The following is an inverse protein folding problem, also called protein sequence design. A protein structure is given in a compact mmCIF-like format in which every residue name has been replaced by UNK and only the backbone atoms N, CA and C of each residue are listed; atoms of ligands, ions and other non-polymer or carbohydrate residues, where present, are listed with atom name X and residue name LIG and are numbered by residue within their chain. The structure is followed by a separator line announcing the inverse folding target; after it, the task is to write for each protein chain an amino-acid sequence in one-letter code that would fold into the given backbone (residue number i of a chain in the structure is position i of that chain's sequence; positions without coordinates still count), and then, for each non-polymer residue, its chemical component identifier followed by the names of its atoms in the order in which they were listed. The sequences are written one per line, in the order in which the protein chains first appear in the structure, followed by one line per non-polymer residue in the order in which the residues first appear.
data_IF_820376113999
#
_entry.id   IF_820376113999
#
_cell.length_a   1.000
_cell.length_b   1.000
_cell.length_c   1.000
_cell.angle_alpha   90.00
_cell.angle_beta   90.00
_cell.angle_gamma   90.00
#
_symmetry.space_group_name_H-M   'P 1'
#
loop_
_entity.id
_entity.type
_entity.pdbx_description
1 polymer ?
#
# COMPACT_ATOMS: atom_id res chain seq x y z
N UNK A 1 -1.76 -14.72 2.96
CA UNK A 1 -1.22 -15.80 3.66
C UNK A 1 -0.38 -15.58 4.61
N UNK A 2 -0.57 -16.41 6.17
CA UNK A 2 0.58 -15.97 7.10
C UNK A 2 1.46 -17.34 7.99
N UNK A 3 2.71 -17.06 7.85
CA UNK A 3 3.21 -17.57 8.65
C UNK A 3 4.47 -16.91 9.24
N UNK A 4 4.31 -18.46 10.44
CA UNK A 4 4.93 -17.82 11.80
C UNK A 4 4.18 -16.50 12.60
N UNK A 5 3.05 -16.18 11.99
CA UNK A 5 2.30 -14.79 13.06
C UNK A 5 2.51 -13.61 11.86
N UNK A 6 3.12 -13.70 10.74
CA UNK A 6 3.39 -12.52 9.89
C UNK A 6 2.47 -12.92 8.56
N UNK A 7 1.80 -12.01 8.45
CA UNK A 7 0.79 -12.42 7.20
C UNK A 7 1.68 -11.30 5.71
N UNK A 8 1.77 -12.24 4.69
CA UNK A 8 2.65 -12.02 3.59
C UNK A 8 1.40 -12.38 2.58
N UNK A 9 1.59 -10.70 1.15
CA UNK A 9 1.28 -10.91 0.18
C UNK A 9 1.77 -11.44 -1.09
N UNK A 10 1.06 -12.54 -1.18
CA UNK A 10 2.13 -13.66 -2.52
C UNK A 10 1.09 -13.17 -3.41
N UNK A 11 2.21 -12.91 -4.59
CA UNK A 11 1.50 -12.72 -6.58
C UNK A 11 0.95 -14.72 -6.24
N UNK A 12 0.04 -15.11 -6.99
CA UNK A 12 -0.27 -16.11 -7.54
C UNK A 12 -0.61 -16.56 -9.15
N UNK A 13 -0.78 -15.34 -9.34
CA UNK A 13 -1.03 -14.75 -10.81
C UNK A 13 0.05 -14.32 -11.77
N UNK A 14 1.33 -14.00 -11.61
CA UNK A 14 2.12 -13.25 -12.43
C UNK A 14 2.77 -14.28 -13.17
N UNK A 15 3.67 -13.80 -14.29
CA UNK A 15 4.14 -14.79 -14.73
C UNK A 15 5.64 -15.40 -13.66
N UNK A 16 5.96 -14.39 -13.01
CA UNK A 16 7.16 -14.79 -11.97
C UNK A 16 6.70 -15.68 -10.92
N UNK A 17 5.70 -15.99 -10.78
CA UNK A 17 5.16 -16.65 -9.93
C UNK A 17 4.71 -17.87 -10.40
N UNK A 18 4.96 -18.20 -11.84
CA UNK A 18 4.49 -19.13 -12.48
C UNK A 18 5.83 -19.87 -12.15
N UNK A 19 6.91 -19.45 -12.19
CA UNK A 19 8.34 -19.79 -12.51
C UNK A 19 9.26 -19.63 -10.67
N UNK A 20 8.03 -20.04 -9.50
CA UNK A 20 8.41 -19.81 -8.06
C UNK A 20 8.63 -21.26 -7.99
N UNK A 21 10.40 -21.44 -7.22
CA UNK A 21 10.39 -22.32 -6.71
C UNK A 21 9.64 -23.00 -5.59
N UNK A 22 8.51 -22.14 -4.90
CA UNK A 22 8.13 -22.75 -4.01
C UNK A 22 6.45 -22.98 -4.56
N UNK A 23 6.22 -24.30 -4.26
CA UNK A 23 4.28 -24.65 -4.18
C UNK A 23 4.00 -25.01 -2.76
N UNK A 24 2.61 -24.21 -2.88
CA UNK A 24 1.40 -24.81 -2.10
C UNK A 24 0.46 -25.82 -2.02
N UNK A 25 0.40 -26.94 -0.85
CA UNK A 25 -0.54 -27.55 -1.18
C UNK A 25 -1.45 -27.82 -0.04
N UNK A 26 -2.90 -27.92 -0.23
CA UNK A 26 -3.85 -27.67 1.00
C UNK A 26 -4.26 -28.42 1.48
N UNK A 27 -3.71 -28.10 3.57
CA UNK A 27 -3.74 -29.41 4.30
C UNK A 27 -5.46 -29.13 4.80
N UNK A 28 -6.24 -30.09 4.09
CA UNK A 28 -7.83 -30.50 4.49
C UNK A 28 -7.94 -30.75 5.98
N UNK A 29 -6.73 -30.92 6.79
CA UNK A 29 -7.13 -31.11 8.30
C UNK A 29 -7.03 -30.03 8.99
N UNK A 30 -6.31 -29.08 8.55
CA UNK A 30 -5.84 -27.50 9.08
C UNK A 30 -6.41 -26.52 8.98
N UNK A 31 -7.19 -26.49 7.49
CA UNK A 31 -8.14 -26.12 6.77
C UNK A 31 -6.73 -24.68 5.97
N UNK A 32 -5.67 -25.04 5.84
CA UNK A 32 -4.34 -24.12 5.67
C UNK A 32 -3.76 -24.80 4.49
N UNK A 33 -2.39 -24.81 4.54
CA UNK A 33 -1.81 -25.65 3.30
C UNK A 33 0.03 -25.81 3.99
N UNK A 34 0.84 -26.61 3.42
CA UNK A 34 1.63 -26.90 3.35
C UNK A 34 2.84 -26.32 2.07
N UNK A 35 4.02 -25.38 3.03
CA UNK A 35 4.25 -24.69 1.86
C UNK A 35 5.92 -25.76 1.36
N UNK A 36 6.11 -25.79 0.26
CA UNK A 36 7.03 -26.53 -0.01
C UNK A 36 7.81 -25.61 -0.98
N UNK A 37 9.12 -25.74 -0.95
CA UNK A 37 10.59 -25.08 -2.09
C UNK A 37 11.17 -26.47 -2.79
N UNK A 38 11.14 -26.44 -3.91
CA UNK A 38 11.34 -27.32 -4.82
C UNK A 38 11.05 -29.31 -4.03
N UNK A 39 10.50 -29.29 -3.37
CA UNK A 39 9.94 -30.73 -3.10
C UNK A 39 9.91 -30.90 -1.48
N UNK A 40 11.00 -29.71 -1.32
CA UNK A 40 10.94 -30.00 -0.09
C UNK A 40 10.15 -29.29 1.09
N UNK A 41 9.67 -29.85 2.45
CA UNK A 41 8.53 -29.12 3.11
C UNK A 41 9.56 -28.14 3.84
N UNK A 42 8.69 -26.94 3.49
CA UNK A 42 9.34 -25.80 4.24
C UNK A 42 8.63 -25.04 5.78
N UNK A 43 7.47 -24.86 5.46
CA UNK A 43 6.41 -24.29 6.45
C UNK A 43 4.85 -24.94 6.33
N UNK A 44 3.86 -24.84 7.49
CA UNK A 44 2.65 -24.80 7.63
C UNK A 44 2.22 -22.92 7.27
N UNK A 45 1.14 -23.19 6.49
CA UNK A 45 0.67 -21.63 6.09
C UNK A 45 -0.55 -21.47 6.27
N UNK A 46 -0.83 -20.16 6.80
CA UNK A 46 -2.63 -19.98 7.23
C UNK A 46 -2.61 -19.12 5.53
N UNK A 47 -4.42 -19.22 5.26
CA UNK A 47 -4.73 -18.61 4.63
C UNK A 47 -6.03 -17.53 5.63
N UNK A 48 -6.16 -16.00 5.13
CA UNK A 48 -7.48 -14.97 5.44
C UNK A 48 -8.41 -16.07 4.98
N UNK A 49 -9.59 -15.83 6.12
CA UNK A 49 -11.12 -16.72 5.56
C UNK A 49 -11.78 -15.20 4.96
N UNK A 50 -12.69 -16.03 3.74
CA UNK A 50 -13.59 -15.11 3.42
C UNK A 50 -14.12 -14.03 3.85
N UNK A 51 -13.84 -12.70 4.25
CA UNK A 51 -15.12 -11.62 5.19
C UNK A 51 -16.46 -11.91 4.85
N UNK A 52 -16.44 -12.07 6.02
CA UNK A 52 -18.13 -12.00 6.34
C UNK A 52 -19.33 -10.82 6.00
N UNK A 53 -18.48 -9.09 5.62
CA UNK A 53 -19.11 -8.19 4.82
C UNK A 53 -18.86 -8.22 3.54
N UNK A 54 -18.01 -9.50 3.17
CA UNK A 54 -18.25 -9.30 1.36
C UNK A 54 -19.43 -9.97 1.00
N UNK A 55 -20.68 -10.39 2.00
CA UNK A 55 -21.56 -11.04 1.21
C UNK A 55 -22.80 -10.14 1.47
N UNK A 56 -22.73 -8.64 1.80
CA UNK A 56 -23.76 -7.53 2.08
C UNK A 56 -23.58 -6.77 0.68
N UNK A 57 -24.71 -5.95 0.72
CA UNK A 57 -24.84 -5.04 -0.77
C UNK A 57 -24.66 -3.31 0.30
N UNK A 58 -24.72 -2.58 -0.38
CA UNK A 58 -25.12 -1.22 -0.04
C UNK A 58 -26.63 -1.33 -0.08
N UNK A 59 -27.00 0.22 0.56
CA UNK A 59 -28.21 0.76 0.05
C UNK A 59 -28.49 1.07 -0.91
N UNK A 60 -28.18 0.82 -1.82
CA UNK A 60 -28.03 1.70 -3.51
C UNK A 60 -27.88 0.57 -4.25
N UNK A 61 -27.35 -1.17 -3.60
CA UNK A 61 -27.37 -2.33 -4.23
C UNK A 61 -25.79 -2.43 -4.92
N UNK A 62 -25.02 -1.90 -4.25
CA UNK A 62 -23.76 -2.38 -4.54
C UNK A 62 -22.94 -3.24 -3.49
N UNK A 63 -22.36 -4.34 -4.60
CA UNK A 63 -21.98 -5.31 -3.76
C UNK A 63 -20.60 -4.68 -2.52
N UNK A 64 -20.88 -5.01 -1.25
CA UNK A 64 -19.80 -4.16 -0.36
C UNK A 64 -18.13 -4.79 -1.54
N UNK A 65 -17.48 -5.65 -1.39
CA UNK A 65 -16.18 -6.29 -2.09
C UNK A 65 -15.45 -5.51 -3.12
N UNK A 66 -16.95 -4.74 -3.71
CA UNK A 66 -16.62 -3.34 -5.03
C UNK A 66 -16.14 -2.18 -4.38
N UNK A 67 -16.62 -1.95 -2.55
CA UNK A 67 -16.66 -0.79 -2.18
C UNK A 67 -14.96 -0.91 -1.59
N UNK A 68 -14.83 -1.80 -0.54
CA UNK A 68 -13.71 -1.83 -0.10
C UNK A 68 -13.00 -3.66 0.09
N UNK A 69 -11.93 -3.68 -0.01
CA UNK A 69 -11.42 -5.59 0.19
C UNK A 69 -11.11 -5.46 1.63
N UNK A 70 -11.33 -6.69 2.39
CA UNK A 70 -9.48 -7.10 3.27
C UNK A 70 -8.40 -6.89 2.84
N UNK A 71 -7.35 -6.54 2.93
CA UNK A 71 -5.87 -6.58 2.78
C UNK A 71 -5.39 -6.96 3.82
N UNK A 72 -4.17 -7.90 4.07
CA UNK A 72 -3.73 -8.23 4.82
C UNK A 72 -4.60 -9.11 6.03
N UNK A 73 -4.49 -8.77 7.04
CA UNK A 73 -5.18 -9.32 8.12
C UNK A 73 -6.35 -9.20 8.63
N UNK A 74 -6.25 -7.69 8.66
CA UNK A 74 -7.47 -6.79 9.34
C UNK A 74 -7.24 -5.19 8.88
N UNK A 75 -7.13 -5.03 7.34
CA UNK A 75 -7.09 -3.72 6.73
C UNK A 75 -8.13 -3.77 6.01
N UNK A 76 -9.08 -2.96 5.95
CA UNK A 76 -10.19 -2.46 5.13
C UNK A 76 -9.22 -1.19 3.84
N UNK A 77 -9.15 -2.13 2.58
CA UNK A 77 -8.45 -1.39 1.67
C UNK A 77 -9.93 -0.96 0.75
N UNK A 78 -9.48 0.78 0.59
CA UNK A 78 -10.52 0.82 -0.82
C UNK A 78 -9.79 2.10 -1.24
N UNK A 79 -9.90 2.30 -2.82
CA UNK A 79 -9.46 3.29 -3.76
C UNK A 79 -10.95 4.28 -3.96
N UNK A 80 -10.99 4.92 -3.56
CA UNK A 80 -11.69 6.23 -3.76
C UNK A 80 -12.41 6.76 -4.80
N UNK A 81 -10.85 7.02 -5.50
CA UNK A 81 -11.84 7.37 -7.18
C UNK A 81 -10.68 6.31 -7.69
N UNK A 82 -11.18 5.30 -8.13
CA UNK A 82 -10.64 4.25 -9.27
C UNK A 82 -10.31 4.73 -10.49
N UNK A 83 -10.17 6.11 -10.89
CA UNK A 83 -9.36 6.82 -12.47
C UNK A 83 -8.17 7.36 -11.92
N UNK A 84 -7.59 8.09 -12.80
CA UNK A 84 -6.19 8.35 -12.60
C UNK A 84 -6.13 9.06 -14.17
N UNK A 85 -5.97 10.52 -13.99
CA UNK A 85 -5.62 11.37 -15.40
C UNK A 85 -4.97 11.11 -15.85
N UNK A 86 -3.73 10.58 -15.75
CA UNK A 86 -2.45 9.76 -16.13
C UNK A 86 -2.62 8.22 -16.81
N UNK A 87 -3.76 7.49 -16.28
CA UNK A 87 -3.82 6.53 -16.37
C UNK A 87 -4.90 6.50 -17.90
N UNK A 88 -4.43 5.48 -19.20
CA UNK A 88 -4.61 5.08 -20.41
C UNK A 88 -3.91 6.28 -21.84
N UNK A 89 -2.81 7.37 -21.09
CA UNK A 89 -2.13 7.54 -22.34
C UNK A 89 -0.64 6.58 -21.93
N UNK A 90 -0.22 6.42 -22.47
CA UNK A 90 1.43 5.84 -22.96
C UNK A 90 2.37 7.05 -22.19
N UNK A 91 2.41 8.58 -22.58
CA UNK A 91 2.83 9.18 -22.55
C UNK A 91 3.38 10.04 -21.09
N UNK A 92 1.64 9.24 -20.23
CA UNK A 92 2.12 10.02 -18.60
C UNK A 92 1.99 8.45 -17.77
N UNK A 93 1.29 7.63 -17.95
CA UNK A 93 1.19 6.38 -17.48
C UNK A 93 2.17 6.05 -16.72
N UNK A 94 1.54 6.15 -15.40
CA UNK A 94 3.00 4.85 -14.78
C UNK A 94 2.54 3.26 -14.91
N UNK A 95 3.93 2.70 -15.70
CA UNK A 95 4.33 2.08 -16.38
C UNK A 95 3.64 0.22 -15.84
N UNK A 96 3.34 0.30 -14.22
CA UNK A 96 3.18 -0.41 -13.33
C UNK A 96 1.73 -0.68 -12.69
N UNK A 97 1.18 0.89 -12.93
CA UNK A 97 -0.14 1.02 -12.82
C UNK A 97 -1.20 -0.16 -12.94
N UNK A 98 -1.97 -0.60 -12.70
CA UNK A 98 -3.36 -1.64 -12.96
C UNK A 98 -4.56 -1.04 -12.39
N UNK A 99 -4.72 0.55 -12.04
CA UNK A 99 -6.26 0.88 -11.73
C UNK A 99 -7.27 1.10 -12.40
N UNK A 100 -7.27 0.57 -13.92
CA UNK A 100 -8.03 0.66 -14.66
C UNK A 100 -8.36 -0.74 -15.05
N UNK A 101 -8.04 -1.95 -15.06
CA UNK A 101 -7.86 -2.85 -15.05
C UNK A 101 -9.08 -4.03 -13.90
N UNK A 102 -9.26 -3.22 -12.60
CA UNK A 102 -10.05 -3.61 -11.53
C UNK A 102 -11.18 -3.14 -12.48
N UNK A 103 -11.54 -1.97 -13.05
CA UNK A 103 -12.96 -1.59 -13.84
C UNK A 103 -12.90 -2.26 -14.77
N UNK A 104 -12.74 -2.66 -15.51
CA UNK A 104 -12.41 -3.41 -16.86
C UNK A 104 -13.14 -4.94 -16.42
N UNK A 105 -12.34 -5.25 -15.40
CA UNK A 105 -12.66 -6.39 -14.76
C UNK A 105 -14.27 -6.44 -13.59
N UNK A 106 -14.69 -5.08 -13.90
CA UNK A 106 -15.69 -4.83 -12.78
C UNK A 106 -15.39 -5.18 -11.01
N UNK A 107 -14.58 -5.30 -11.32
CA UNK A 107 -14.56 -5.89 -9.87
C UNK A 107 -14.38 -4.51 -8.60
N UNK A 108 -14.09 -3.47 -8.93
CA UNK A 108 -14.82 -1.80 -8.37
C UNK A 108 -15.48 -1.54 -9.01
N UNK A 109 -15.84 -0.30 -8.73
CA UNK A 109 -16.71 1.22 -8.98
C UNK A 109 -15.74 1.98 -9.25
N UNK A 110 -16.19 2.88 -10.12
CA UNK A 110 -15.17 4.17 -10.63
C UNK A 110 -14.87 4.94 -9.26
N UNK A 111 -15.85 5.11 -8.62
CA UNK A 111 -15.80 6.53 -7.18
C UNK A 111 -17.12 5.23 -6.08
N UNK A 112 -16.32 5.71 -5.02
CA UNK A 112 -17.45 5.61 -4.28
C UNK A 112 -17.68 6.27 -2.99
N UNK A 113 -18.80 6.25 -2.76
CA UNK A 113 -19.42 7.86 -2.15
C UNK A 113 -18.59 7.77 -0.56
N UNK A 114 -18.35 8.81 -0.23
CA UNK A 114 -18.52 8.76 1.24
C UNK A 114 -19.73 7.70 2.09
N UNK A 115 -21.08 7.95 2.18
CA UNK A 115 -22.04 6.96 2.99
C UNK A 115 -21.75 5.33 2.33
N UNK A 116 -21.19 5.16 0.79
CA UNK A 116 -20.85 3.37 1.11
C UNK A 116 -19.87 3.66 1.95
N UNK A 117 -18.76 4.00 1.74
CA UNK A 117 -17.32 3.53 2.79
C UNK A 117 -17.79 3.77 3.80
N UNK A 118 -18.85 4.51 4.24
CA UNK A 118 -19.23 4.77 5.60
C UNK A 118 -19.93 3.63 6.34
N UNK A 119 -20.73 3.03 5.81
CA UNK A 119 -21.68 1.74 5.35
C UNK A 119 -20.57 0.54 5.25
N UNK A 120 -19.93 0.21 4.55
CA UNK A 120 -19.09 -0.83 4.33
C UNK A 120 -17.87 -0.95 5.89
N UNK A 121 -17.05 0.03 6.34
CA UNK A 121 -16.15 0.58 7.49
C UNK A 121 -16.96 -0.26 8.80
N UNK A 122 -18.15 0.15 8.89
CA UNK A 122 -19.24 0.11 9.79
C UNK A 122 -19.57 -1.48 9.97
N UNK A 123 -19.61 -2.15 9.13
CA UNK A 123 -20.45 -3.27 8.78
C UNK A 123 -18.39 -4.54 8.36
N UNK A 124 -17.47 -4.07 8.60
CA UNK A 124 -16.17 -4.56 8.34
C UNK A 124 -15.44 -4.63 9.56
N UNK A 125 -15.90 -3.61 10.33
CA UNK A 125 -15.20 -3.66 11.70
C UNK A 125 -16.50 -4.55 13.19
N UNK A 126 -17.67 -4.62 12.56
CA UNK A 126 -18.39 -5.43 13.22
C UNK A 126 -18.62 -6.70 13.07
N UNK A 127 -18.25 -7.23 11.70
CA UNK A 127 -18.36 -8.86 11.12
C UNK A 127 -16.86 -9.25 11.53
N UNK A 128 -16.20 -8.54 10.65
CA UNK A 128 -14.58 -8.96 10.53
C UNK A 128 -13.49 -8.71 11.63
N UNK A 129 -13.61 -7.84 12.40
CA UNK A 129 -12.70 -7.01 13.42
C UNK A 129 -11.84 -6.45 12.56
N UNK A 130 -12.16 -5.76 11.48
CA UNK A 130 -11.15 -4.82 11.02
C UNK A 130 -10.89 -4.12 12.37
N UNK A 131 -9.21 -3.53 11.87
CA UNK A 131 -8.50 -2.73 13.17
C UNK A 131 -8.22 -1.38 12.66
N UNK A 132 -7.86 -1.12 11.59
CA UNK A 132 -7.86 0.10 10.54
C UNK A 132 -7.83 0.58 8.99
N UNK A 133 -8.10 1.22 8.28
CA UNK A 133 -8.66 1.10 6.61
C UNK A 133 -7.35 2.14 6.07
N UNK A 134 -7.00 1.65 5.27
CA UNK A 134 -6.24 2.61 3.69
C UNK A 134 -6.90 3.13 2.80
N UNK A 135 -7.26 4.16 2.46
CA UNK A 135 -8.02 5.25 1.69
C UNK A 135 -6.83 5.34 0.64
N UNK A 136 -7.28 5.28 -0.90
CA UNK A 136 -5.94 5.43 -1.50
C UNK A 136 -6.72 6.38 -2.87
N UNK A 137 -6.66 6.63 -3.69
CA UNK A 137 -6.97 7.56 -4.70
C UNK A 137 -6.10 7.61 -6.33
N UNK A 138 -6.79 7.47 -7.09
CA UNK A 138 -6.48 7.78 -8.19
C UNK A 138 -5.90 9.43 -8.59
N UNK A 139 -4.96 9.85 -9.21
CA UNK A 139 -4.71 11.28 -9.33
C UNK A 139 -5.70 12.06 -10.22
N UNK A 140 -6.67 12.66 -9.60
CA UNK A 140 -7.73 13.20 -10.13
C UNK A 140 -7.20 14.69 -11.10
N UNK A 141 -7.52 15.76 -11.74
CA UNK A 141 -7.22 16.81 -12.64
C UNK A 141 -7.44 18.26 -11.60
N UNK A 142 -7.57 17.79 -10.34
CA UNK A 142 -8.22 18.73 -9.30
C UNK A 142 -6.90 19.08 -8.83
N UNK A 143 -6.11 19.98 -8.17
CA UNK A 143 -4.86 20.75 -7.82
C UNK A 143 -5.52 20.51 -6.35
N UNK A 144 -6.07 19.65 -6.02
CA UNK A 144 -6.07 18.74 -4.40
C UNK A 144 -5.60 17.58 -4.75
N UNK A 145 -5.28 17.00 -5.70
CA UNK A 145 -5.03 15.73 -6.12
C UNK A 145 -5.79 14.46 -5.23
N UNK A 146 -6.85 14.72 -4.99
CA UNK A 146 -7.63 13.65 -4.45
C UNK A 146 -7.91 14.19 -2.79
N UNK A 147 -7.06 14.88 -2.37
CA UNK A 147 -7.46 14.94 -0.78
C UNK A 147 -8.90 15.39 -0.15
N UNK A 148 -9.52 16.29 -0.99
CA UNK A 148 -10.99 16.34 -0.88
C UNK A 148 -11.57 15.22 -1.17
N UNK A 149 -11.47 14.29 -1.92
CA UNK A 149 -12.43 13.45 -1.76
C UNK A 149 -12.10 11.74 -0.47
N UNK A 150 -11.14 12.31 -0.66
CA UNK A 150 -9.95 11.55 0.76
C UNK A 150 -10.59 11.91 2.36
N UNK A 151 -10.24 13.44 2.59
CA UNK A 151 -11.30 14.00 3.43
C UNK A 151 -12.55 13.96 3.80
N UNK A 152 -13.67 13.98 2.52
CA UNK A 152 -15.32 13.82 3.14
C UNK A 152 -15.63 12.54 3.19
N UNK A 153 -14.56 10.88 2.83
CA UNK A 153 -14.41 9.95 3.14
C UNK A 153 -14.40 9.48 4.37
N UNK A 154 -13.27 10.07 4.99
CA UNK A 154 -12.76 9.97 6.47
C UNK A 154 -13.75 10.46 6.99
N UNK A 155 -14.37 11.39 6.85
CA UNK A 155 -14.61 12.21 7.99
C UNK A 155 -16.29 11.54 8.20
N UNK A 156 -17.07 11.03 6.91
CA UNK A 156 -18.02 9.82 6.89
C UNK A 156 -17.67 8.32 7.61
N UNK A 157 -16.38 7.88 7.25
CA UNK A 157 -16.06 6.51 8.27
C UNK A 157 -16.00 7.14 9.83
N UNK A 158 -15.30 8.01 10.36
CA UNK A 158 -15.38 8.29 11.14
C UNK A 158 -16.47 8.61 12.59
N UNK A 159 -17.74 9.36 11.26
CA UNK A 159 -18.81 9.22 11.76
C UNK A 159 -19.92 8.22 12.38
N UNK A 160 -19.82 6.93 11.35
CA UNK A 160 -20.25 5.95 11.26
C UNK A 160 -19.43 4.70 12.49
N UNK A 161 -18.18 4.69 12.21
CA UNK A 161 -17.35 3.85 13.20
C UNK A 161 -16.16 4.20 13.72
N UNK A 162 -15.49 4.28 14.76
CA UNK A 162 -14.11 5.08 14.89
C UNK A 162 -13.34 3.64 14.60
N UNK A 163 -12.07 4.39 13.46
CA UNK A 163 -11.21 3.30 12.60
C UNK A 163 -9.95 3.91 12.66
N UNK A 164 -9.03 3.86 13.45
CA UNK A 164 -7.76 4.32 12.52
C UNK A 164 -7.83 4.78 11.49
N UNK A 165 -7.33 5.58 10.15
CA UNK A 165 -7.32 5.76 8.96
C UNK A 165 -6.33 6.57 8.24
N UNK A 166 -5.58 5.64 7.43
CA UNK A 166 -4.27 6.30 6.43
C UNK A 166 -5.60 6.69 5.04
N UNK A 167 -4.78 8.09 4.67
CA UNK A 167 -5.39 8.54 3.45
C UNK A 167 -4.05 8.49 2.48
N UNK A 168 -3.96 7.98 1.11
CA UNK A 168 -3.01 8.17 0.61
C UNK A 168 -3.32 8.87 -1.45
N UNK A 169 -2.54 10.05 -1.25
CA UNK A 169 -2.44 10.70 -2.40
C UNK A 169 -1.12 10.95 -2.95
N UNK A 170 -1.42 11.95 -4.33
CA UNK A 170 0.17 13.05 -4.33
C UNK A 170 0.01 13.95 -3.55
N UNK A 171 1.56 14.48 -3.60
CA UNK A 171 1.06 15.80 -3.16
C UNK A 171 -0.18 16.74 -3.38
N UNK A 172 -0.58 17.70 -2.52
CA UNK A 172 -1.35 18.49 -3.00
C UNK A 172 -0.95 19.84 -3.68
N UNK A 173 -1.48 20.50 -4.68
CA UNK A 173 -0.63 21.78 -4.44
C UNK A 173 -0.73 22.88 -3.33
N UNK A 174 -2.10 23.00 -2.90
CA UNK A 174 -2.08 23.62 -0.98
C UNK A 174 -1.68 22.39 -0.23
N UNK A 175 -0.30 22.23 0.53
CA UNK A 175 -0.53 21.58 1.38
C UNK A 175 -1.42 22.01 2.54
N UNK A 176 -1.85 23.39 2.78
CA UNK A 176 -3.35 23.24 3.66
C UNK A 176 -4.21 22.07 3.96
N UNK A 177 -4.23 21.17 2.90
CA UNK A 177 -4.95 20.07 2.72
C UNK A 177 -4.47 18.83 3.32
N UNK A 178 -3.34 19.02 4.09
CA UNK A 178 -2.71 17.88 4.78
C UNK A 178 -3.14 18.30 6.49
N UNK A 179 -3.57 19.53 6.96
CA UNK A 179 -4.52 19.68 8.30
C UNK A 179 -5.52 18.95 7.41
N UNK A 180 -6.49 19.67 6.51
CA UNK A 180 -7.88 19.07 6.46
C UNK A 180 -8.20 17.98 6.87
N UNK A 181 -7.51 17.05 6.12
CA UNK A 181 -7.44 15.64 5.60
C UNK A 181 -7.24 15.41 7.25
N UNK A 182 -6.35 15.38 8.46
CA UNK A 182 -6.36 15.44 9.82
C UNK A 182 -7.55 15.78 10.63
N UNK A 183 -8.03 17.35 10.44
CA UNK A 183 -9.57 17.40 10.77
C UNK A 183 -10.49 17.18 10.83
N UNK A 184 -10.59 15.82 9.45
CA UNK A 184 -11.37 15.00 8.80
C UNK A 184 -11.52 13.57 9.23
N UNK A 185 -10.44 13.44 10.24
CA UNK A 185 -10.24 12.44 11.12
C UNK A 185 -8.98 11.38 10.35
N UNK A 186 -8.28 11.90 9.08
CA UNK A 186 -6.91 11.23 8.99
C UNK A 186 -5.99 10.92 9.89
N UNK A 187 -5.68 9.74 10.14
CA UNK A 187 -4.88 9.26 11.32
C UNK A 187 -3.25 9.41 10.36
N UNK A 188 -2.99 8.97 9.44
CA UNK A 188 -1.67 8.89 9.18
C UNK A 188 -2.39 9.14 7.64
N UNK A 189 -0.85 9.36 6.71
CA UNK A 189 -0.59 9.67 5.49
C UNK A 189 0.24 8.68 4.70
N UNK A 190 -0.53 8.70 3.28
CA UNK A 190 0.83 8.31 2.15
C UNK A 190 1.06 8.96 0.70
N UNK A 191 2.10 9.27 0.57
CA UNK A 191 2.46 9.90 -0.06
C UNK A 191 3.55 8.69 -1.44
N UNK A 192 3.61 7.90 -2.40
CA UNK A 192 4.30 7.49 -2.48
C UNK A 192 5.40 7.83 -3.76
N UNK A 193 6.46 7.65 -2.87
CA UNK A 193 7.72 8.15 -4.35
C UNK A 193 7.32 6.91 -5.81
N UNK A 194 7.69 5.99 -4.63
CA UNK A 194 7.67 5.16 -5.80
C UNK A 194 8.77 4.28 -6.09
N UNK A 195 9.51 5.19 -7.12
CA UNK A 195 11.39 5.15 -7.45
C UNK A 195 11.46 6.69 -7.06
N UNK A 196 13.19 6.38 -6.95
CA UNK A 196 13.55 7.73 -6.18
C UNK A 196 14.59 8.76 -7.18
N UNK A 197 15.28 8.12 -8.14
CA UNK A 197 15.95 8.62 -9.42
C UNK A 197 15.54 8.95 -10.61
N UNK A 198 15.76 10.16 -11.18
CA UNK A 198 14.82 11.20 -11.95
C UNK A 198 14.74 10.27 -13.07
N UNK A 199 15.85 9.76 -13.92
CA UNK A 199 16.02 8.94 -14.98
C UNK A 199 14.93 7.71 -14.72
N UNK A 200 14.80 6.91 -13.55
CA UNK A 200 14.02 5.72 -12.97
C UNK A 200 12.93 6.31 -13.56
N UNK A 201 12.22 7.26 -12.52
CA UNK A 201 10.98 7.96 -12.32
C UNK A 201 10.43 8.50 -14.07
N UNK A 202 11.13 9.41 -14.45
CA UNK A 202 10.59 9.60 -16.26
C UNK A 202 10.62 8.15 -17.30
N UNK A 203 11.30 7.15 -16.98
CA UNK A 203 11.20 5.80 -17.59
C UNK A 203 9.83 5.37 -17.18
N UNK A 204 9.94 5.17 -15.79
CA UNK A 204 8.64 4.21 -15.06
C UNK A 204 7.51 4.88 -14.88
N UNK A 205 7.50 6.16 -14.83
CA UNK A 205 6.24 6.72 -14.53
C UNK A 205 6.02 8.15 -14.69
N UNK A 206 6.24 8.38 -16.28
CA UNK A 206 5.87 9.95 -16.95
C UNK A 206 5.74 11.16 -16.44
N UNK A 207 4.36 10.70 -16.29
CA UNK A 207 3.31 11.83 -15.43
C UNK A 207 3.92 12.33 -14.26
N UNK A 208 4.04 11.66 -13.81
CA UNK A 208 4.07 11.45 -11.73
C UNK A 208 5.47 11.97 -11.83
N UNK A 209 6.62 11.77 -12.38
CA UNK A 209 7.80 12.24 -12.39
C UNK A 209 8.18 13.78 -12.62
N UNK A 210 6.57 14.62 -13.33
CA UNK A 210 6.15 15.75 -13.41
C UNK A 210 6.78 16.62 -11.84
N UNK A 211 6.14 15.83 -10.70
CA UNK A 211 5.82 16.36 -9.61
C UNK A 211 7.45 16.04 -9.21
N UNK A 212 8.27 16.81 -8.99
CA UNK A 212 9.92 16.07 -8.31
C UNK A 212 10.10 15.87 -7.13
N UNK A 213 10.84 15.15 -7.03
CA UNK A 213 11.23 14.76 -5.42
C UNK A 213 11.66 15.93 -4.43
N UNK A 214 12.24 16.78 -4.44
CA UNK A 214 11.84 17.63 -3.34
C UNK A 214 10.72 18.61 -3.22
N UNK A 215 9.57 18.63 -4.26
CA UNK A 215 7.91 18.65 -3.50
C UNK A 215 7.80 18.05 -2.85
N UNK A 216 7.77 16.60 -3.25
CA UNK A 216 7.49 15.43 -2.15
C UNK A 216 8.14 15.82 -0.58
N UNK A 217 9.83 15.77 -1.09
CA UNK A 217 10.21 15.87 0.93
C UNK A 217 9.04 17.32 1.29
N UNK A 218 8.87 18.02 0.51
CA UNK A 218 8.36 19.64 1.33
C UNK A 218 7.46 19.74 1.76
N UNK A 219 6.21 18.47 1.15
CA UNK A 219 5.17 17.47 1.55
C UNK A 219 4.89 16.57 2.48
N UNK A 220 6.30 16.50 2.48
CA UNK A 220 6.52 15.10 4.00
C UNK A 220 6.73 15.95 5.08
N UNK A 221 7.77 16.94 5.20
CA UNK A 221 7.98 17.87 5.88
C UNK A 221 6.80 18.53 6.88
N UNK A 222 6.32 18.83 6.05
CA UNK A 222 4.46 19.48 6.34
C UNK A 222 3.57 18.61 6.69
N UNK A 223 3.67 17.36 6.39
CA UNK A 223 3.20 16.17 6.88
C UNK A 223 3.30 15.67 8.00
N UNK A 224 4.65 15.55 8.21
CA UNK A 224 4.89 15.24 9.57
C UNK A 224 5.03 16.21 11.02
N UNK A 225 4.69 17.46 10.37
CA UNK A 225 4.40 18.74 11.52
C UNK A 225 2.61 18.32 11.88
N UNK A 226 1.94 17.70 10.73
CA UNK A 226 0.42 17.62 10.97
C UNK A 226 0.14 16.27 11.71
N UNK A 227 0.58 15.30 11.37
CA UNK A 227 0.13 13.84 11.32
C UNK A 227 1.51 13.25 12.78
N UNK A 228 2.25 13.84 12.70
CA UNK A 228 3.41 13.55 13.42
C UNK A 228 4.82 12.40 12.83
N UNK A 229 5.53 12.35 13.51
CA UNK A 229 6.93 11.22 13.51
C UNK A 229 6.17 9.85 13.39
N UNK A 230 6.89 9.03 12.12
CA UNK A 230 6.08 7.75 11.88
C UNK A 230 4.80 7.58 11.20
N UNK A 231 3.89 8.84 11.66
CA UNK A 231 2.54 8.56 11.13
C UNK A 231 2.50 8.73 9.32
N UNK A 232 3.73 9.37 8.34
CA UNK A 232 3.58 9.88 6.72
C UNK A 232 4.78 8.42 6.54
N UNK A 233 4.46 7.64 5.80
CA UNK A 233 4.92 6.90 4.58
C UNK A 233 4.58 7.46 3.55
N UNK A 234 5.56 6.25 2.98
CA UNK A 234 6.37 6.53 1.17
C UNK A 234 6.61 5.02 0.84
N UNK A 235 5.95 4.43 -0.44
CA UNK A 235 6.54 3.79 -1.04
C UNK A 235 7.88 3.63 -1.99
N UNK A 236 8.63 2.73 -1.98
CA UNK A 236 9.86 2.73 -2.31
C UNK A 236 10.00 1.23 -3.17
N UNK A 237 9.44 0.98 -4.55
CA UNK A 237 9.42 -0.25 -5.45
C UNK A 237 10.59 -0.55 -5.30
N UNK A 238 11.21 -1.20 -4.71
CA UNK A 238 12.61 -2.29 -5.15
C UNK A 238 12.36 -2.99 -6.54
N UNK A 239 13.02 -2.88 -7.41
CA UNK A 239 13.23 -3.44 -8.94
C UNK A 239 12.93 -2.37 -9.89
N UNK A 240 12.67 -1.46 -10.01
CA UNK A 240 12.36 -0.79 -10.93
C UNK A 240 13.53 0.04 -11.88
N UNK A 241 14.43 -0.12 -11.17
CA UNK A 241 16.14 0.07 -11.59
C UNK A 241 16.58 1.19 -10.77
N UNK A 242 16.11 1.55 -9.94
CA UNK A 242 16.76 2.46 -8.96
C UNK A 242 18.01 1.47 -8.46
N UNK A 243 19.25 2.26 -7.94
CA UNK A 243 20.52 1.53 -7.41
C UNK A 243 19.87 0.99 -5.53
N UNK A 244 20.42 0.19 -5.08
CA UNK A 244 20.88 -0.01 -3.73
C UNK A 244 20.92 1.31 -2.91
N UNK A 245 21.96 1.76 -3.08
CA UNK A 245 22.54 2.89 -2.52
C UNK A 245 21.92 4.08 -2.76
N UNK A 246 21.16 4.34 -3.92
CA UNK A 246 20.30 5.03 -4.55
C UNK A 246 18.69 5.30 -3.73
N UNK A 247 18.05 3.86 -3.12
CA UNK A 247 17.47 3.46 -2.20
C UNK A 247 17.78 4.15 -0.84
N UNK A 248 18.84 3.79 -0.11
CA UNK A 248 19.23 3.86 0.73
C UNK A 248 18.67 5.31 1.44
N UNK A 249 19.84 6.28 0.64
CA UNK A 249 20.23 7.50 0.83
C UNK A 249 18.73 8.31 0.53
N UNK A 250 17.99 7.85 -0.40
CA UNK A 250 16.04 8.04 -0.14
C UNK A 250 15.80 8.18 1.31
N UNK A 251 16.16 6.69 2.22
CA UNK A 251 15.64 6.24 3.05
C UNK A 251 16.22 7.17 4.27
N UNK A 252 17.80 7.98 4.00
CA UNK A 252 18.12 7.99 5.24
C UNK A 252 17.47 9.67 5.11
N UNK A 253 17.42 10.10 4.22
CA UNK A 253 16.74 11.75 4.13
C UNK A 253 15.07 11.22 4.55
N UNK A 254 14.39 10.23 4.68
CA UNK A 254 13.05 10.54 4.69
C UNK A 254 12.88 10.06 6.35
N UNK A 255 13.99 8.88 6.68
CA UNK A 255 13.92 8.54 8.47
C UNK A 255 14.17 9.80 8.97
N UNK A 256 15.05 11.19 8.53
CA UNK A 256 15.08 12.59 9.23
C UNK A 256 14.42 13.16 9.22
N UNK A 257 13.60 13.60 8.57
CA UNK A 257 12.01 14.15 8.12
C UNK A 257 11.39 13.36 9.29
N UNK A 258 11.43 12.16 9.66
CA UNK A 258 10.36 11.26 10.30
C UNK A 258 8.92 10.27 9.52
N UNK A 259 9.48 10.25 8.52
CA UNK A 259 8.88 9.60 7.53
C UNK A 259 8.96 8.32 7.54
N UNK A 260 8.08 7.21 7.34
CA UNK A 260 8.34 5.80 7.19
C UNK A 260 8.87 5.25 5.82
N UNK A 261 9.98 4.99 5.69
CA UNK A 261 10.25 4.43 4.25
C UNK A 261 9.24 2.95 4.16
N UNK A 262 8.59 2.85 3.09
CA UNK A 262 8.22 1.47 3.20
C UNK A 262 8.89 0.59 1.70
N UNK A 263 9.71 -0.14 1.72
CA UNK A 263 10.56 -0.78 0.97
C UNK A 263 9.88 -1.78 0.49
N UNK A 264 9.16 -2.36 -0.74
CA UNK A 264 8.36 -2.99 -0.76
C UNK A 264 9.00 -3.68 -2.37
N UNK A 265 8.98 -5.27 -2.69
CA UNK A 265 9.57 -5.82 -3.85
C UNK A 265 8.87 -5.14 -5.32
N UNK A 266 9.18 -4.79 -5.85
CA UNK A 266 7.82 -4.75 -6.90
C UNK A 266 7.26 -5.76 -7.67
N UNK A 267 6.61 -5.70 -7.71
CA UNK A 267 5.47 -7.00 -8.24
C UNK A 267 4.97 -7.30 -9.71
N UNK A 268 5.82 -7.57 -10.44
CA UNK A 268 4.53 -7.55 -11.94
C UNK A 268 3.25 -7.70 -11.86
N UNK A 269 2.08 -7.08 -12.87
CA UNK A 269 0.65 -7.64 -12.49
C UNK A 269 0.11 -7.75 -14.30
N UNK A 270 0.26 -8.40 -14.18
CA UNK A 270 -0.60 -8.72 -16.08
C UNK A 270 -1.27 -7.78 -16.65
N UNK A 271 -1.12 -7.32 -17.95
CA UNK A 271 -1.76 -6.43 -18.83
C UNK A 271 -1.09 -4.89 -18.25
N UNK A 272 0.00 -4.70 -17.50
CA UNK A 272 0.56 -3.67 -17.45
C UNK A 272 2.02 -3.82 -18.30
N UNK A 273 2.05 -2.50 -18.89
CA UNK A 273 3.47 -2.49 -19.59
C UNK A 273 4.70 -3.13 -19.20
N UNK A 274 4.57 -3.30 -17.59
CA UNK A 274 5.46 -3.92 -16.95
C UNK A 274 5.31 -5.34 -16.49
N UNK A 275 4.49 -6.27 -17.47
CA UNK A 275 4.05 -7.74 -17.13
C UNK A 275 4.94 -8.43 -16.97
N UNK A 276 6.10 -8.02 -18.00
CA UNK A 276 6.95 -8.96 -18.13
C UNK A 276 8.49 -8.22 -17.58
N UNK A 277 8.39 -7.33 -16.41
CA UNK A 277 9.55 -7.12 -16.16
C UNK A 277 9.73 -8.01 -14.69
N UNK A 278 11.24 -8.43 -15.05
CA UNK A 278 11.95 -9.33 -13.86
C UNK A 278 11.26 -8.58 -12.55
N UNK A 279 11.00 -9.65 -11.61
CA UNK A 279 10.92 -9.73 -9.98
C UNK A 279 12.50 -9.28 -9.87
N UNK A 280 12.64 -8.37 -8.57
CA UNK A 280 14.01 -7.59 -7.85
C UNK A 280 14.68 -9.52 -7.49
N UNK A 281 15.74 -9.03 -7.82
CA UNK A 281 16.86 -10.62 -7.36
C UNK A 281 16.16 -10.53 -5.85
N UNK A 282 16.33 -12.05 -5.17
CA UNK A 282 16.51 -12.21 -3.66
C UNK A 282 17.26 -11.33 -2.66
N UNK A 283 18.50 -11.70 -3.21
CA UNK A 283 20.06 -11.30 -2.80
C UNK A 283 20.11 -9.64 -2.06
N UNK A 284 19.71 -9.19 -3.70
CA UNK A 284 19.66 -7.85 -3.40
C UNK A 284 18.55 -7.23 -2.35
N UNK A 285 16.89 -7.51 -2.58
CA UNK A 285 16.21 -7.32 -1.94
C UNK A 285 16.46 -7.62 -0.25
N UNK A 286 17.26 -9.07 0.18
CA UNK A 286 17.76 -9.35 1.21
C UNK A 286 18.82 -7.89 2.12
N UNK A 287 19.54 -7.70 1.30
CA UNK A 287 20.72 -6.63 1.82
C UNK A 287 20.24 -5.43 2.38
N UNK A 288 19.26 -4.85 0.71
CA UNK A 288 18.18 -3.72 1.41
C UNK A 288 17.59 -3.39 2.14
N UNK A 289 16.83 -4.66 2.37
CA UNK A 289 15.88 -4.73 3.62
C UNK A 289 16.58 -4.67 5.09
N UNK A 290 17.59 -5.40 4.90
CA UNK A 290 18.49 -5.36 6.31
C UNK A 290 18.81 -4.34 6.48
N UNK A 291 19.23 -2.78 5.40
CA UNK A 291 19.87 -1.93 5.99
C UNK A 291 18.96 -0.76 6.25
N UNK A 292 17.57 -1.50 6.00
CA UNK A 292 16.69 0.22 5.64
C UNK A 292 16.17 -0.55 7.20
N UNK A 293 15.94 -1.83 7.87
CA UNK A 293 15.39 -2.12 8.80
C UNK A 293 16.50 -1.30 9.70
N UNK A 294 17.91 -1.62 10.02
CA UNK A 294 19.27 -0.74 10.78
C UNK A 294 18.55 0.15 10.36
N UNK A 295 18.19 1.39 9.53
CA UNK A 295 18.61 2.90 9.78
C UNK A 295 16.82 2.88 10.49
N UNK A 296 16.41 2.45 10.32
CA UNK A 296 14.86 2.50 11.19
C UNK A 296 14.82 2.20 12.60
N UNK A 297 15.77 1.54 12.67
CA UNK A 297 16.03 0.91 14.20
C UNK A 297 16.96 2.07 15.17
N UNK A 298 17.58 2.60 14.11
CA UNK A 298 18.59 3.45 14.86
C UNK A 298 18.06 5.22 14.86
N UNK A 299 17.25 5.26 13.64
CA UNK A 299 16.04 6.38 14.25
C UNK A 299 15.23 5.94 15.42
N UNK A 300 14.66 5.12 15.93
CA UNK A 300 13.88 4.84 16.50
C UNK A 300 12.41 5.08 15.89
N UNK A 301 11.98 4.06 14.28
CA UNK A 301 11.06 4.49 13.68
C UNK A 301 10.47 3.27 13.67
N UNK A 302 9.26 2.73 14.30
CA UNK A 302 8.77 1.48 13.54
C UNK A 302 7.36 1.20 13.44
N UNK A 303 7.38 0.39 12.40
CA UNK A 303 6.15 0.40 11.87
C UNK A 303 4.72 -0.39 13.12
N UNK A 304 5.27 -0.95 13.69
CA UNK A 304 3.78 -0.84 14.54
C UNK A 304 3.63 0.41 15.52
N UNK A 305 4.30 1.70 15.12
CA UNK A 305 3.73 2.53 15.96
C UNK A 305 2.78 3.78 14.82
N UNK A 306 2.98 3.12 13.68
CA UNK A 306 1.77 3.79 13.02
C UNK A 306 0.68 3.76 13.28
N UNK A 307 -0.49 4.06 13.53
CA UNK A 307 -1.74 4.32 13.91
C UNK A 307 -2.76 3.65 12.97
N UNK A 308 -2.27 3.67 11.72
CA UNK A 308 -2.78 3.11 10.28
C UNK A 308 -2.37 2.75 9.01
N UNK A 309 -2.66 1.72 8.05
CA UNK A 309 -1.98 2.05 6.89
C UNK A 309 -1.05 0.79 6.42
N UNK A 310 -0.13 1.09 5.38
CA UNK A 310 0.70 0.25 4.89
C UNK A 310 2.03 -0.31 5.63
N UNK A 311 2.16 0.92 6.45
CA UNK A 311 3.45 0.70 6.95
C UNK A 311 3.03 -1.01 8.24
N UNK A 312 2.33 -0.07 9.16
CA UNK A 312 1.52 -0.93 10.14
C UNK A 312 1.06 -2.75 10.17
N UNK A 313 -0.09 -2.32 8.57
CA UNK A 313 -0.16 -3.86 8.12
C UNK A 313 1.23 -4.57 7.92
N UNK A 314 2.45 -3.87 6.89
CA UNK A 314 3.47 -4.57 6.82
C UNK A 314 3.50 -5.58 5.74
N UNK A 315 2.23 -6.17 5.23
CA UNK A 315 2.28 -7.39 4.18
C UNK A 315 2.72 -7.74 2.95
N UNK A 316 3.18 -6.71 2.63
CA UNK A 316 3.40 -6.65 1.30
C UNK A 316 5.00 -6.54 1.30
N UNK A 317 5.94 -6.59 2.27
CA UNK A 317 6.90 -6.42 2.55
C UNK A 317 7.67 -7.05 3.92
N UNK A 318 8.68 -7.92 3.53
CA UNK A 318 9.39 -8.47 4.81
C UNK A 318 9.99 -7.83 6.26
N UNK A 319 10.26 -6.17 5.40
CA UNK A 319 11.08 -5.33 6.58
C UNK A 319 10.30 -5.49 7.91
N UNK A 320 8.69 -5.59 8.21
CA UNK A 320 8.84 -5.45 9.70
C UNK A 320 9.26 -6.77 10.07
N UNK A 321 9.06 -7.74 9.36
CA UNK A 321 9.83 -8.95 10.42
C UNK A 321 11.33 -8.77 11.01
N UNK A 322 12.16 -7.93 9.60
CA UNK A 322 13.48 -7.72 9.99
C UNK A 322 13.60 -6.46 11.07
N UNK A 323 12.85 -5.69 11.47
CA UNK A 323 12.99 -4.66 12.48
C UNK A 323 12.77 -5.29 14.01
N UNK A 324 11.96 -6.57 14.23
CA UNK A 324 11.70 -7.52 15.24
C UNK A 324 13.36 -8.48 15.30
N UNK A 325 14.07 -8.41 14.10
CA UNK A 325 15.14 -9.13 14.58
C UNK A 325 16.31 -8.12 15.33
N UNK A 326 16.65 -8.87 16.77
CA UNK A 326 17.61 -8.25 17.20
C UNK A 326 19.01 -8.93 16.84
N UNK A 327 19.98 -7.52 16.67
CA UNK A 327 21.22 -7.46 16.26
C UNK A 327 21.74 -8.89 17.06
N UNK A 328 22.36 -9.77 16.44
CA UNK A 328 23.79 -10.73 17.21
C UNK A 328 24.56 -10.21 17.87
#
# INVERSE_FOLDING_TARGET
MTLAGQTVMVPVFTHASRRSPYTAELDRSSGGALLFREGRFVAHVDFPREPQFYRRVTKDGIPYWKIATLHGRDVLASTVLQTCTRYGNRATACQFCAIGQSLAARSTIAEKTPAQLAEVAKAAVELDGVSHAVLTTGTPATPDRGAAALARCAQAIQAAVRLPLQAQCEPPEDLGWLARMAEAGVDALGMHLEAVSEDVRRRIMPGKAEVPVSRYLEAFARAVEVFGRGQVSTYLLAGLGDTREAILEACQALVVLGVYPFVVPFVPIAGTPLEYHPAPDPGFLELLLADVALLLKRAGLRSQDAKAGCARCGACSSLRAREAIRPA
#
